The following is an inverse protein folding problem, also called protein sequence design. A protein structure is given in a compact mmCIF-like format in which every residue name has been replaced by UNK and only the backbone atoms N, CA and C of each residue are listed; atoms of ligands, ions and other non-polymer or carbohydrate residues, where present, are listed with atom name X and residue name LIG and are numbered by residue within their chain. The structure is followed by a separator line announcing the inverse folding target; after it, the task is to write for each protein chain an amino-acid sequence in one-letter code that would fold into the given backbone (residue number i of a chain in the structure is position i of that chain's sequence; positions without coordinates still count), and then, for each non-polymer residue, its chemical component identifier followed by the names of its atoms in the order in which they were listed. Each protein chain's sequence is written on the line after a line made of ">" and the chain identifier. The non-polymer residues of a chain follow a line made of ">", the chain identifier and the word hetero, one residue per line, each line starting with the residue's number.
data_IF_351649453341
#
_entry.id   IF_351649453341
#
_cell.length_a   1.000
_cell.length_b   1.000
_cell.length_c   1.000
_cell.angle_alpha   90.00
_cell.angle_beta   90.00
_cell.angle_gamma   90.00
#
_symmetry.space_group_name_H-M   'P 1'
#
loop_
_entity.id
_entity.type
_entity.pdbx_description
1 polymer ?
#
# COMPACT_ATOMS: atom_id res chain seq x y z
N UNK A 1 24.99 11.10 -9.50
CA UNK A 1 23.85 11.60 -9.29
C UNK A 1 23.53 12.86 -9.72
N UNK A 2 22.75 12.52 -10.94
CA UNK A 2 22.35 13.77 -11.94
C UNK A 2 21.11 13.90 -12.54
N UNK A 3 19.95 13.30 -12.00
CA UNK A 3 18.27 12.79 -12.22
C UNK A 3 17.75 13.64 -11.15
N UNK A 4 18.19 13.78 -9.99
CA UNK A 4 16.83 14.36 -8.95
C UNK A 4 16.86 16.29 -9.47
N UNK A 5 17.73 16.98 -10.26
CA UNK A 5 17.01 18.13 -9.75
C UNK A 5 15.89 18.71 -11.61
N UNK A 6 15.96 17.88 -12.16
CA UNK A 6 15.13 19.04 -13.38
C UNK A 6 13.49 19.18 -13.02
N UNK A 7 12.84 18.33 -12.14
CA UNK A 7 11.76 18.03 -11.66
C UNK A 7 11.56 19.38 -10.21
N UNK A 8 12.41 20.00 -9.52
CA UNK A 8 12.42 21.09 -8.54
C UNK A 8 13.02 22.18 -9.44
N UNK A 9 14.08 22.03 -10.38
CA UNK A 9 14.01 23.51 -11.21
C UNK A 9 13.46 23.74 -12.00
N UNK A 10 12.40 22.93 -12.42
CA UNK A 10 10.98 23.55 -13.24
C UNK A 10 9.79 24.44 -12.02
N UNK A 11 9.57 23.45 -11.14
CA UNK A 11 8.81 23.82 -10.05
C UNK A 11 8.95 25.42 -9.92
N UNK A 12 10.75 25.72 -9.90
CA UNK A 12 10.77 27.19 -9.63
C UNK A 12 10.89 28.00 -10.90
N UNK A 13 10.80 27.60 -12.16
CA UNK A 13 10.42 28.28 -12.95
C UNK A 13 9.36 29.60 -12.93
N UNK A 14 9.52 30.94 -12.87
CA UNK A 14 8.73 31.94 -12.50
C UNK A 14 8.11 32.22 -10.82
N UNK A 15 8.75 31.47 -10.47
CA UNK A 15 9.12 31.70 -8.56
C UNK A 15 10.06 32.37 -7.91
N UNK A 16 10.10 33.75 -7.45
CA UNK A 16 11.20 34.47 -6.90
C UNK A 16 11.63 33.98 -5.60
N UNK A 17 11.26 32.79 -5.16
CA UNK A 17 11.64 31.43 -4.33
C UNK A 17 12.52 30.42 -3.90
N UNK A 18 13.26 30.43 -3.31
CA UNK A 18 13.83 28.68 -3.53
C UNK A 18 13.22 27.86 -3.11
N UNK A 19 13.65 26.98 -3.98
CA UNK A 19 13.04 25.57 -3.75
C UNK A 19 14.10 24.37 -2.84
N UNK A 20 13.38 23.76 -2.09
CA UNK A 20 14.48 23.04 -1.29
C UNK A 20 13.38 21.67 -1.29
N UNK A 21 13.82 20.81 -1.79
CA UNK A 21 13.75 19.00 -1.11
C UNK A 21 13.95 18.60 0.35
N UNK A 22 12.88 18.42 1.17
CA UNK A 22 13.81 18.53 2.23
C UNK A 22 13.08 16.46 2.62
N UNK A 23 12.62 16.03 1.38
CA UNK A 23 12.61 14.50 1.49
C UNK A 23 13.58 13.10 1.48
N UNK A 24 13.14 12.21 2.11
CA UNK A 24 11.81 11.85 2.39
C UNK A 24 11.66 11.40 3.78
N UNK A 25 10.63 12.66 4.53
CA UNK A 25 10.03 12.41 5.70
C UNK A 25 9.62 11.58 6.32
N UNK A 26 10.16 10.34 6.90
CA UNK A 26 9.58 9.45 7.41
C UNK A 26 8.88 9.15 8.57
N UNK A 27 7.49 8.77 9.06
CA UNK A 27 7.48 7.97 10.37
C UNK A 27 8.32 7.56 11.19
N UNK A 28 8.96 7.94 12.34
CA UNK A 28 9.92 6.87 13.23
C UNK A 28 9.09 5.44 13.02
N UNK A 29 9.36 4.88 12.83
CA UNK A 29 8.96 3.54 13.28
C UNK A 29 9.33 3.10 14.74
N UNK A 30 7.74 2.91 15.28
CA UNK A 30 8.10 2.69 16.71
C UNK A 30 8.28 1.21 16.38
N UNK A 31 9.33 0.63 17.02
CA UNK A 31 9.29 -0.92 17.66
C UNK A 31 8.33 -1.12 18.87
N UNK A 32 7.36 -0.62 18.72
CA UNK A 32 6.10 -1.66 19.18
C UNK A 32 6.11 -3.03 18.72
N UNK A 33 6.78 -3.98 19.41
CA UNK A 33 6.84 -5.43 18.95
C UNK A 33 5.37 -5.77 19.89
N UNK A 34 4.79 -5.00 19.40
CA UNK A 34 3.37 -5.40 19.88
C UNK A 34 2.56 -6.26 19.19
N UNK A 35 2.62 -7.75 19.27
CA UNK A 35 1.83 -8.69 19.01
C UNK A 35 0.67 -8.58 17.74
N UNK A 36 1.37 -8.01 16.75
CA UNK A 36 0.27 -8.00 15.58
C UNK A 36 -0.02 -9.27 14.78
N UNK A 37 -1.08 -9.74 14.85
CA UNK A 37 -0.72 -11.10 13.96
C UNK A 37 -0.26 -11.36 12.50
N UNK A 38 -0.37 -10.53 11.94
CA UNK A 38 0.04 -10.07 10.67
C UNK A 38 1.50 -10.19 10.90
N UNK A 39 2.66 -9.64 11.71
CA UNK A 39 3.85 -9.57 11.69
C UNK A 39 4.42 -11.20 12.00
N UNK A 40 3.65 -11.61 13.12
CA UNK A 40 3.71 -13.32 13.68
C UNK A 40 3.48 -13.79 12.21
N UNK A 41 2.55 -13.61 11.31
CA UNK A 41 2.34 -14.68 10.16
C UNK A 41 3.43 -14.47 9.07
N UNK A 42 4.44 -13.07 9.04
CA UNK A 42 5.37 -13.16 7.79
C UNK A 42 6.30 -13.51 8.67
N UNK A 43 6.92 -14.01 10.09
CA UNK A 43 7.99 -14.38 10.91
C UNK A 43 8.07 -15.76 10.14
N UNK A 44 6.89 -16.37 9.68
CA UNK A 44 6.60 -18.17 9.29
C UNK A 44 6.89 -17.73 7.44
N UNK A 45 6.88 -16.77 6.86
CA UNK A 45 7.45 -16.93 5.41
C UNK A 45 9.05 -16.62 5.27
N UNK A 46 9.03 -17.37 3.79
CA UNK A 46 10.34 -17.38 2.98
C UNK A 46 10.92 -15.69 2.88
N UNK A 47 12.09 -15.37 2.87
CA UNK A 47 12.04 -13.85 2.64
C UNK A 47 11.48 -13.72 0.94
N UNK A 48 11.22 -12.40 0.71
CA UNK A 48 10.76 -11.84 -0.76
C UNK A 48 9.49 -12.20 -0.99
N UNK A 49 8.52 -13.05 -0.13
CA UNK A 49 7.79 -14.40 -0.77
C UNK A 49 6.22 -14.13 -0.60
N UNK A 50 6.11 -12.66 -0.13
CA UNK A 50 5.30 -11.91 0.23
C UNK A 50 4.67 -10.84 -0.45
N UNK A 51 3.37 -10.73 -1.14
CA UNK A 51 2.66 -9.53 -1.47
C UNK A 51 1.79 -9.02 -0.39
N UNK A 52 2.39 -7.82 0.11
CA UNK A 52 1.97 -6.50 0.74
C UNK A 52 0.69 -6.28 -0.20
N UNK A 53 -0.91 -5.82 0.22
CA UNK A 53 -1.67 -5.42 -0.39
C UNK A 53 -2.25 -4.10 -0.02
N UNK A 54 -2.39 -2.91 -0.24
CA UNK A 54 -3.12 -2.14 0.85
C UNK A 54 -3.39 -0.97 0.18
N UNK A 55 -4.44 -0.03 0.35
CA UNK A 55 -4.77 1.32 -0.48
C UNK A 55 -5.46 2.26 0.86
N UNK A 56 -5.12 3.48 0.21
CA UNK A 56 -5.30 4.66 1.12
C UNK A 56 -6.49 3.57 1.79
N UNK A 57 -7.51 4.97 3.36
CA UNK A 57 -8.37 4.94 3.21
C UNK A 57 -9.36 5.93 2.62
N UNK A 58 -9.75 6.43 1.96
CA UNK A 58 -9.99 7.31 0.68
C UNK A 58 -10.32 6.77 -0.36
N UNK A 59 -9.31 5.72 -0.84
CA UNK A 59 -9.77 5.01 -1.97
C UNK A 59 -10.89 3.98 -1.95
N UNK A 60 -11.86 4.09 -2.60
CA UNK A 60 -13.07 3.55 -2.58
C UNK A 60 -12.98 2.39 -3.54
N UNK A 61 -13.23 1.24 -3.66
CA UNK A 61 -13.31 0.46 -4.85
C UNK A 61 -14.80 -0.14 -4.50
N UNK A 62 -15.37 -0.44 -6.03
CA UNK A 62 -16.30 -0.90 -6.19
C UNK A 62 -16.81 -2.70 -5.84
N UNK A 63 -17.54 -3.36 -5.20
CA UNK A 63 -17.79 -4.51 -4.86
C UNK A 63 -17.09 -5.81 -5.57
N UNK A 64 -17.49 -5.75 -7.01
CA UNK A 64 -17.03 -5.76 -8.62
C UNK A 64 -15.36 -6.08 -8.00
N UNK A 65 -14.63 -4.66 -8.36
CA UNK A 65 -12.73 -4.89 -8.25
C UNK A 65 -12.71 -5.78 -7.12
N UNK A 66 -13.51 -5.42 -5.76
CA UNK A 66 -12.57 -5.95 -4.78
C UNK A 66 -12.62 -7.72 -5.00
N UNK A 67 -14.06 -8.10 -5.37
CA UNK A 67 -13.72 -9.31 -5.94
C UNK A 67 -13.03 -10.33 -6.79
N UNK A 68 -12.93 -8.92 -7.99
CA UNK A 68 -11.90 -9.31 -8.96
C UNK A 68 -10.55 -9.80 -8.38
N UNK A 69 -9.93 -8.69 -7.55
CA UNK A 69 -9.03 -9.05 -6.97
C UNK A 69 -8.69 -9.64 -6.09
N UNK A 70 -9.69 -10.21 -4.99
CA UNK A 70 -9.70 -11.46 -4.60
C UNK A 70 -9.75 -12.85 -5.07
N UNK A 71 -10.23 -12.59 -6.33
CA UNK A 71 -10.01 -14.14 -7.23
C UNK A 71 -8.78 -13.80 -8.13
N UNK A 72 -8.36 -12.86 -8.11
CA UNK A 72 -6.49 -12.54 -8.93
C UNK A 72 -5.72 -13.54 -7.79
N UNK A 73 -5.57 -12.64 -6.74
CA UNK A 73 -4.42 -13.14 -5.50
C UNK A 73 -5.19 -14.61 -5.25
N UNK A 74 -6.42 -15.21 -5.12
CA UNK A 74 -6.00 -16.87 -4.86
C UNK A 74 -5.47 -17.41 -6.25
N UNK A 75 -6.07 -17.28 -7.44
CA UNK A 75 -5.40 -18.28 -8.71
C UNK A 75 -4.14 -17.72 -8.50
N UNK A 76 -3.80 -16.78 -8.18
CA UNK A 76 -2.31 -16.54 -8.14
C UNK A 76 -0.98 -17.39 -7.87
N UNK A 77 -1.97 -17.69 -6.71
CA UNK A 77 -1.18 -18.67 -5.20
C UNK A 77 -0.14 -18.28 -4.38
N UNK A 78 -0.19 -16.83 -5.34
CA UNK A 78 1.17 -16.31 -4.16
C UNK A 78 0.83 -15.34 -2.45
N UNK A 79 1.84 -15.86 -2.13
CA UNK A 79 1.42 -15.44 -0.79
C UNK A 79 0.94 -13.97 -0.41
N UNK A 80 0.36 -13.55 0.69
CA UNK A 80 -0.34 -12.07 0.38
C UNK A 80 -0.70 -11.83 1.63
N UNK A 81 -0.31 -10.57 2.03
CA UNK A 81 -1.41 -9.92 2.99
C UNK A 81 -2.24 -8.91 2.63
N UNK A 82 -3.74 -8.73 2.73
CA UNK A 82 -4.03 -7.63 2.12
C UNK A 82 -4.64 -6.83 3.31
N UNK A 83 -4.32 -5.65 3.54
CA UNK A 83 -5.33 -4.58 4.13
C UNK A 83 -6.43 -4.21 3.57
N UNK A 84 -7.16 -4.35 3.95
CA UNK A 84 -9.09 -4.44 3.61
C UNK A 84 -9.63 -3.54 4.76
N UNK A 85 -9.58 -1.94 4.42
CA UNK A 85 -10.48 -0.86 5.51
C UNK A 85 -11.65 -1.13 4.82
N UNK A 86 -12.66 -0.84 6.10
CA UNK A 86 -13.81 -0.95 6.38
C UNK A 86 -14.03 -0.41 6.93
N UNK A 87 -15.42 0.50 6.27
CA UNK A 87 -15.87 2.28 6.44
C UNK A 87 -16.51 2.01 8.11
N UNK A 88 -17.15 0.67 8.31
CA UNK A 88 -18.00 0.32 9.27
C UNK A 88 -17.23 0.67 10.67
N UNK A 89 -16.61 0.57 10.96
CA UNK A 89 -15.38 0.46 12.44
C UNK A 89 -14.92 1.72 13.07
N UNK A 90 -15.03 2.96 12.37
CA UNK A 90 -14.64 4.38 12.68
C UNK A 90 -15.33 5.35 12.83
N UNK A 91 -16.54 5.49 13.95
CA UNK A 91 -17.21 6.78 14.40
C UNK A 91 -17.42 7.52 14.11
N UNK A 92 -15.58 7.93 13.91
CA UNK A 92 -14.82 9.23 14.01
C UNK A 92 -14.65 10.40 13.15
N UNK A 93 -14.95 10.17 12.19
CA UNK A 93 -14.00 10.81 11.34
C UNK A 93 -14.90 10.86 9.91
N UNK A 94 -16.21 10.19 9.24
CA UNK A 94 -16.81 10.51 7.63
C UNK A 94 -18.22 10.08 8.34
N UNK A 95 -19.20 11.90 8.91
CA UNK A 95 -20.58 11.56 8.84
C UNK A 95 -21.04 10.86 8.03
N UNK A 96 -22.09 10.11 7.86
CA UNK A 96 -23.14 9.75 7.04
C UNK A 96 -22.24 8.25 6.45
N UNK A 97 -23.03 6.75 7.19
CA UNK A 97 -23.98 5.87 6.51
C UNK A 97 -23.08 5.37 5.76
N UNK A 98 -21.61 5.41 5.79
CA UNK A 98 -20.74 4.12 4.82
C UNK A 98 -20.60 2.86 5.82
N UNK A 99 -21.86 1.94 5.94
CA UNK A 99 -21.95 0.76 6.65
C UNK A 99 -21.76 -0.35 5.38
N UNK A 100 -20.60 -0.47 5.08
CA UNK A 100 -20.53 -1.00 3.65
C UNK A 100 -18.92 -2.10 4.26
N UNK A 101 -20.13 -3.58 4.47
CA UNK A 101 -19.56 -4.66 5.21
C UNK A 101 -19.74 -5.34 3.61
N UNK A 102 -18.27 -5.57 3.47
CA UNK A 102 -17.26 -6.11 1.90
C UNK A 102 -18.33 -7.77 2.53
N UNK A 103 -19.09 -8.40 1.47
CA UNK A 103 -19.79 -9.51 1.78
C UNK A 103 -19.18 -10.64 0.45
N UNK A 104 -18.12 -11.38 0.87
CA UNK A 104 -17.32 -12.29 0.48
C UNK A 104 -18.41 -13.27 -0.24
N UNK A 105 -18.13 -14.12 -1.58
CA UNK A 105 -19.25 -15.98 -1.85
C UNK A 105 -18.80 -16.39 -0.28
N UNK A 106 -20.08 -17.02 -0.66
CA UNK A 106 -19.03 -18.09 0.83
C UNK A 106 -18.25 -19.36 0.51
N UNK A 107 -17.59 -19.17 1.84
CA UNK A 107 -16.03 -19.78 1.63
C UNK A 107 -15.13 -19.08 1.09
N UNK A 108 -15.27 -17.85 0.32
CA UNK A 108 -14.33 -16.94 -0.25
C UNK A 108 -12.81 -16.96 0.85
N UNK A 109 -13.22 -16.45 2.55
CA UNK A 109 -12.49 -15.88 3.24
C UNK A 109 -11.85 -17.88 3.37
N UNK A 110 -12.27 -18.51 3.70
CA UNK A 110 -11.89 -19.81 3.91
C UNK A 110 -10.70 -20.38 3.15
N UNK A 111 -11.19 -20.02 2.01
CA UNK A 111 -10.22 -20.67 0.88
C UNK A 111 -8.77 -19.77 0.92
N UNK A 112 -8.96 -18.25 1.47
CA UNK A 112 -8.12 -17.55 1.52
C UNK A 112 -6.84 -17.31 2.37
N UNK A 113 -7.68 -18.04 3.22
CA UNK A 113 -6.84 -18.47 4.80
C UNK A 113 -5.54 -19.46 3.87
N UNK A 114 -5.82 -20.27 3.14
CA UNK A 114 -4.83 -21.23 3.23
C UNK A 114 -3.52 -20.22 2.05
N UNK A 115 -3.55 -19.06 1.54
CA UNK A 115 -2.87 -18.76 0.18
C UNK A 115 -2.11 -17.14 1.05
N UNK A 116 -3.31 -16.13 2.50
CA UNK A 116 -2.87 -15.19 2.65
C UNK A 116 -3.56 -14.66 3.90
N UNK A 117 -3.66 -14.02 4.28
CA UNK A 117 -4.15 -13.19 5.62
C UNK A 117 -4.60 -11.62 5.11
N UNK A 118 -6.01 -11.84 5.06
CA UNK A 118 -6.86 -10.69 5.37
C UNK A 118 -7.19 -9.80 6.36
N UNK A 119 -6.20 -8.45 6.76
CA UNK A 119 -6.04 -7.50 7.92
C UNK A 119 -7.45 -6.77 7.72
N UNK A 120 -8.10 -6.63 8.31
CA UNK A 120 -9.09 -5.24 8.71
C UNK A 120 -8.59 -4.33 9.25
N UNK A 121 -9.26 -2.74 8.95
CA UNK A 121 -9.47 -1.95 9.31
C UNK A 121 -7.85 -1.38 9.52
N UNK A 122 -6.80 -1.89 10.08
CA UNK A 122 -5.52 -0.95 10.94
C UNK A 122 -4.55 -2.21 10.41
N UNK A 123 -3.24 -2.18 10.02
CA UNK A 123 -1.93 -2.88 10.07
C UNK A 123 -0.83 -1.64 10.32
N UNK A 124 0.31 -2.25 10.84
CA UNK A 124 1.20 -1.03 11.21
C UNK A 124 2.37 -1.36 9.59
N UNK A 125 1.93 -0.49 8.75
CA UNK A 125 2.58 -0.38 6.46
C UNK A 125 4.04 -0.55 7.20
N UNK A 126 4.87 0.27 7.60
CA UNK A 126 6.31 0.86 8.12
C UNK A 126 6.93 -0.50 8.07
N UNK A 127 6.40 -1.20 9.54
CA UNK A 127 6.84 -2.90 10.19
C UNK A 127 6.61 -3.55 8.89
N UNK A 128 5.57 -3.48 8.26
CA UNK A 128 5.34 -4.90 7.05
C UNK A 128 6.22 -4.41 6.01
N UNK A 129 6.25 -3.20 5.43
CA UNK A 129 7.07 -2.62 4.26
C UNK A 129 8.58 -3.35 4.37
N UNK A 130 9.02 -2.88 6.32
CA UNK A 130 10.38 -3.46 6.65
C UNK A 130 10.42 -4.72 6.60
N UNK A 131 9.43 -5.70 6.65
CA UNK A 131 9.62 -7.01 6.71
C UNK A 131 10.51 -8.12 6.19
N UNK A 132 11.49 -8.49 6.35
CA UNK A 132 12.31 -9.54 5.01
C UNK A 132 11.43 -10.35 4.18
N UNK A 133 9.96 -10.64 4.48
CA UNK A 133 9.25 -11.59 4.05
C UNK A 133 8.18 -10.89 2.75
N UNK A 134 8.64 -9.46 2.79
CA UNK A 134 7.55 -8.70 1.87
C UNK A 134 9.10 -8.63 0.70
N UNK A 135 8.01 -9.09 -0.30
CA UNK A 135 8.58 -8.77 -1.94
C UNK A 135 8.18 -8.13 -2.88
N UNK A 136 7.14 -7.90 -2.74
CA UNK A 136 6.54 -6.74 -3.56
C UNK A 136 5.16 -6.25 -2.77
N UNK A 137 4.80 -4.49 -3.02
CA UNK A 137 3.86 -3.83 -2.53
C UNK A 137 3.18 -3.41 -3.54
N UNK A 138 1.52 -3.52 -4.07
CA UNK A 138 0.14 -3.19 -4.64
C UNK A 138 0.13 -1.95 -3.97
N UNK A 139 -0.03 -0.94 -4.63
CA UNK A 139 -0.41 0.20 -3.87
C UNK A 139 -1.13 1.10 -4.97
N UNK A 140 -2.09 2.07 -4.37
CA UNK A 140 -2.67 3.19 -5.25
C UNK A 140 -1.56 4.04 -5.39
N UNK A 141 0.07 3.70 -5.34
CA UNK A 141 0.44 4.87 -5.42
C UNK A 141 0.53 6.26 -5.27
N UNK A 142 -0.04 6.72 -3.79
CA UNK A 142 0.02 8.12 -2.81
C UNK A 142 1.74 8.35 -2.74
N UNK A 143 1.61 9.58 -2.49
CA UNK A 143 2.87 10.30 -2.02
C UNK A 143 3.62 9.08 -1.08
N UNK A 144 3.00 8.93 0.08
CA UNK A 144 2.94 8.68 1.22
C UNK A 144 3.61 6.70 0.83
N UNK A 145 2.86 6.04 0.65
CA UNK A 145 3.30 4.47 0.05
C UNK A 145 4.78 4.78 -1.07
N UNK A 146 4.33 5.58 -1.74
CA UNK A 146 5.91 5.49 -2.55
C UNK A 146 6.90 6.07 -2.24
N UNK A 147 6.79 6.89 -0.96
CA UNK A 147 8.22 7.21 -0.25
C UNK A 147 8.45 6.23 0.41
N UNK A 148 7.68 5.21 1.27
CA UNK A 148 8.24 4.44 2.31
C UNK A 148 9.05 3.21 1.67
N UNK A 149 8.05 2.79 0.65
CA UNK A 149 8.74 1.45 -0.48
C UNK A 149 9.84 1.59 -1.43
N UNK A 150 9.79 3.08 -1.73
CA UNK A 150 11.34 3.48 -2.15
C UNK A 150 12.42 3.32 -0.45
N UNK A 151 12.10 3.63 -0.04
CA UNK A 151 13.01 3.51 1.41
C UNK A 151 13.28 2.15 1.78
N UNK A 152 12.47 1.37 1.37
CA UNK A 152 12.34 -0.24 2.01
C UNK A 152 12.90 -0.76 1.15
N UNK A 153 12.90 -0.48 -0.32
CA UNK A 153 13.69 -1.01 -1.22
C UNK A 153 12.36 -2.19 -1.86
N UNK A 154 11.23 -2.40 -1.67
CA UNK A 154 10.28 -3.48 -2.02
C UNK A 154 9.74 -2.61 -2.97
N UNK A 155 9.47 -3.27 -4.22
CA UNK A 155 9.15 -3.06 -5.71
C UNK A 155 7.70 -2.91 -5.64
N UNK A 156 7.28 -1.99 -6.42
CA UNK A 156 5.75 -1.52 -6.27
C UNK A 156 4.63 -1.96 -7.61
N UNK A 157 3.96 -2.50 -7.39
CA UNK A 157 2.88 -2.97 -8.64
C UNK A 157 2.02 -1.65 -8.43
N UNK A 158 1.86 -1.01 -9.27
CA UNK A 158 1.28 0.47 -9.63
C UNK A 158 -0.22 -0.10 -9.75
N UNK A 159 -0.79 0.13 -8.62
CA UNK A 159 -2.71 0.36 -9.34
C UNK A 159 -3.07 1.53 -8.95
N UNK A 160 -2.76 2.92 -9.75
CA UNK A 160 -3.63 3.69 -9.47
C UNK A 160 -4.87 3.67 -9.50
N UNK A 161 -5.00 4.56 -8.60
CA UNK A 161 -7.10 5.13 -7.78
C UNK A 161 -6.92 6.36 -7.97
N UNK A 162 -8.05 6.99 -8.23
CA UNK A 162 -8.33 8.17 -9.06
C UNK A 162 -8.26 9.52 -8.02
N UNK A 163 -7.38 9.18 -6.58
CA UNK A 163 -7.46 10.19 -5.90
C UNK A 163 -6.13 11.04 -5.97
N UNK A 164 -4.82 10.90 -6.46
CA UNK A 164 -4.30 11.74 -6.85
C UNK A 164 -3.85 11.70 -8.14
N UNK A 165 -3.23 13.01 -8.28
CA UNK A 165 -2.97 13.25 -10.33
C UNK A 165 -2.22 12.26 -10.78
N UNK A 166 -2.49 11.94 -12.26
CA UNK A 166 -1.73 10.91 -12.57
C UNK A 166 -0.32 10.99 -12.94
N UNK A 167 0.12 12.37 -12.64
CA UNK A 167 1.60 12.22 -12.49
C UNK A 167 3.04 11.45 -11.64
N UNK A 168 1.57 10.84 -10.44
CA UNK A 168 3.04 10.34 -9.56
C UNK A 168 3.13 8.53 -10.22
N UNK A 169 2.34 7.77 -10.57
CA UNK A 169 2.28 6.59 -11.42
C UNK A 169 3.33 6.50 -12.50
N UNK A 170 3.20 7.50 -13.27
CA UNK A 170 4.21 8.12 -14.39
C UNK A 170 5.62 8.00 -14.00
N UNK A 171 6.08 8.51 -13.01
CA UNK A 171 7.24 8.88 -12.08
C UNK A 171 7.97 7.66 -11.92
N UNK A 172 7.65 6.75 -11.22
CA UNK A 172 7.80 5.68 -10.82
C UNK A 172 7.93 4.16 -12.02
N UNK A 173 7.41 4.18 -12.74
CA UNK A 173 7.46 3.50 -13.94
C UNK A 173 8.74 3.63 -14.76
N UNK A 174 8.81 4.91 -14.87
CA UNK A 174 10.64 5.37 -15.39
C UNK A 174 11.69 5.19 -14.56
N UNK A 175 12.27 4.82 -13.69
CA UNK A 175 13.17 4.17 -12.61
C UNK A 175 12.97 2.98 -11.81
N UNK A 176 12.23 2.12 -12.62
CA UNK A 176 12.42 0.62 -12.31
C UNK A 176 12.75 -0.01 -13.81
N UNK A 177 13.04 0.71 -14.85
CA UNK A 177 13.94 0.33 -16.25
C UNK A 177 15.23 0.83 -16.11
N UNK A 178 15.77 1.25 -15.44
CA UNK A 178 17.21 1.94 -15.60
C UNK A 178 17.75 1.84 -14.60
#
# INVERSE_FOLDING_TARGET
>A
MEGSSTFIDLLGIGQDKKQWAIGPVLRPTKKEKNGFPCLDWLDKQPPKSVLYVSYDMLTSFSDEQIKELAMGLELSKQKFIWLLYNPDNTDIYFGADLKRKFEFHAGFEERLNWVGLLVRDWAPQPEILAHSSIGRFLSACDWTSCVETITMGVPIIAWPTHSDHPSNGVGLFYRAYH
#
